data_IF_433305534480
#
_entry.id   IF_433305534480
#
_cell.length_a   1.000
_cell.length_b   1.000
_cell.length_c   1.000
_cell.angle_alpha   90.00
_cell.angle_beta   90.00
_cell.angle_gamma   90.00
#
_symmetry.space_group_name_H-M   'P 1'
#
loop_
_entity.id
_entity.type
_entity.pdbx_description
1 polymer ?
#
# COMPACT_ATOMS: atom_id res chain seq x y z
N UNK A 1 -68.29 14.75 53.08
CA UNK A 1 -68.43 15.77 51.43
C UNK A 1 -67.24 15.77 51.19
N UNK A 2 -66.69 15.45 50.09
CA UNK A 2 -65.22 15.62 49.37
C UNK A 2 -65.37 16.56 48.54
N UNK A 3 -64.96 17.75 48.97
CA UNK A 3 -64.63 18.81 48.13
C UNK A 3 -63.68 18.83 46.76
N UNK A 4 -63.71 17.94 45.83
CA UNK A 4 -62.86 17.93 44.85
C UNK A 4 -62.24 18.72 44.47
N UNK A 5 -60.95 19.20 44.62
CA UNK A 5 -59.84 20.36 44.19
C UNK A 5 -59.56 20.03 42.63
N UNK A 6 -60.38 20.92 41.82
CA UNK A 6 -60.16 21.44 40.20
C UNK A 6 -58.52 21.64 40.17
N UNK A 7 -57.58 21.18 39.60
CA UNK A 7 -56.80 21.56 38.72
C UNK A 7 -56.86 22.29 37.60
N UNK A 8 -56.45 23.47 37.28
CA UNK A 8 -56.38 24.06 36.16
C UNK A 8 -54.65 24.14 35.67
N UNK A 9 -54.93 23.15 34.42
CA UNK A 9 -53.31 23.53 34.12
C UNK A 9 -52.95 24.38 33.23
N UNK A 10 -52.46 25.37 33.13
CA UNK A 10 -52.33 26.14 31.85
C UNK A 10 -50.84 26.03 31.44
N UNK A 11 -50.87 25.16 30.65
CA UNK A 11 -49.76 25.29 29.06
C UNK A 11 -48.80 26.43 28.46
N UNK A 12 -48.40 27.06 28.83
CA UNK A 12 -47.71 28.27 28.23
C UNK A 12 -46.63 28.01 27.19
N UNK A 13 -46.89 27.28 25.50
CA UNK A 13 -46.03 27.52 24.83
C UNK A 13 -44.97 28.74 24.62
N UNK A 14 -43.78 28.23 25.05
CA UNK A 14 -42.51 28.88 24.97
C UNK A 14 -41.35 28.84 25.86
N UNK A 15 -41.58 28.79 27.17
CA UNK A 15 -40.64 28.68 28.05
C UNK A 15 -41.69 27.40 29.14
N UNK A 16 -40.57 25.80 29.21
CA UNK A 16 -41.07 24.99 29.90
C UNK A 16 -41.30 25.65 30.83
N UNK A 17 -41.41 26.08 31.85
CA UNK A 17 -42.16 25.96 33.28
C UNK A 17 -43.45 25.48 33.28
N UNK A 18 -42.82 24.53 34.42
CA UNK A 18 -44.50 23.64 34.61
C UNK A 18 -45.17 24.30 35.84
N UNK A 19 -45.85 25.10 36.53
CA UNK A 19 -46.43 25.77 37.67
C UNK A 19 -47.25 25.02 38.13
N UNK A 20 -47.55 24.31 38.96
CA UNK A 20 -48.40 23.52 40.08
C UNK A 20 -48.81 24.55 40.87
N UNK A 21 -49.99 25.15 40.85
CA UNK A 21 -51.02 25.50 41.77
C UNK A 21 -51.83 24.28 42.64
N UNK A 22 -51.48 24.05 43.63
CA UNK A 22 -52.63 23.51 44.55
C UNK A 22 -52.81 24.19 45.90
N UNK A 23 -54.33 24.89 45.19
CA UNK A 23 -55.16 25.49 46.78
C UNK A 23 -55.92 24.00 47.70
N UNK A 24 -55.67 24.41 48.98
CA UNK A 24 -55.81 23.85 50.13
C UNK A 24 -56.58 24.26 51.12
N UNK A 25 -57.94 24.22 51.32
CA UNK A 25 -59.13 24.63 51.92
C UNK A 25 -58.91 23.98 53.23
N UNK A 26 -58.63 25.00 54.32
CA UNK A 26 -58.51 24.31 55.96
C UNK A 26 -59.75 24.64 56.56
N UNK A 27 -59.82 23.85 57.62
CA UNK A 27 -61.22 23.60 58.14
C UNK A 27 -62.11 25.16 58.94
N UNK A 28 -60.49 26.00 58.81
CA UNK A 28 -61.17 27.53 59.56
C UNK A 28 -61.18 28.44 58.29
N UNK A 29 -61.67 28.38 57.37
CA UNK A 29 -61.90 29.71 56.21
C UNK A 29 -60.29 30.39 55.85
N UNK A 30 -59.31 29.57 56.39
CA UNK A 30 -58.24 29.97 55.37
C UNK A 30 -57.71 29.52 54.79
N UNK A 31 -57.55 30.12 53.41
CA UNK A 31 -57.07 29.32 51.81
C UNK A 31 -55.21 29.47 51.38
N UNK A 32 -54.69 28.31 52.03
CA UNK A 32 -53.98 27.95 51.51
C UNK A 32 -53.54 27.90 50.30
N UNK A 33 -52.72 28.83 49.51
CA UNK A 33 -52.50 28.82 48.20
C UNK A 33 -50.79 28.62 47.67
N UNK A 34 -50.61 26.88 47.53
CA UNK A 34 -49.08 26.22 47.55
C UNK A 34 -48.93 26.42 45.78
N UNK A 35 -47.83 27.24 45.19
CA UNK A 35 -47.74 27.49 44.02
C UNK A 35 -46.00 26.77 43.47
N UNK A 36 -46.06 25.77 43.12
CA UNK A 36 -44.73 24.96 43.25
C UNK A 36 -44.69 25.60 41.67
N UNK A 37 -43.11 25.86 41.39
CA UNK A 37 -42.96 26.50 39.83
C UNK A 37 -41.39 24.87 39.56
N UNK A 38 -41.64 24.20 39.45
CA UNK A 38 -40.57 23.56 38.28
C UNK A 38 -40.44 24.25 37.41
N UNK A 39 -38.73 24.68 37.31
CA UNK A 39 -38.11 25.22 36.01
C UNK A 39 -37.23 24.13 35.02
N UNK A 40 -37.68 23.25 34.63
CA UNK A 40 -37.82 22.73 33.28
C UNK A 40 -36.73 23.24 32.54
N UNK A 41 -35.33 23.33 32.80
CA UNK A 41 -33.99 23.46 31.73
C UNK A 41 -33.92 23.00 30.30
N UNK A 42 -34.25 23.94 29.47
CA UNK A 42 -34.23 23.52 27.94
C UNK A 42 -33.36 22.54 27.65
N UNK A 43 -33.53 21.14 27.87
CA UNK A 43 -33.14 20.07 26.97
C UNK A 43 -32.07 20.20 25.81
N UNK A 44 -33.22 21.06 25.37
CA UNK A 44 -32.92 20.91 23.73
C UNK A 44 -31.82 22.15 23.21
N UNK A 45 -31.72 23.09 24.10
CA UNK A 45 -30.24 24.17 23.87
C UNK A 45 -28.68 23.27 24.08
N UNK A 46 -29.00 22.17 25.37
CA UNK A 46 -27.91 21.16 25.35
C UNK A 46 -27.64 20.08 24.46
N UNK A 47 -28.68 20.17 23.97
CA UNK A 47 -28.38 19.35 22.49
C UNK A 47 -27.52 19.71 21.51
N UNK A 48 -28.55 21.01 21.25
CA UNK A 48 -28.10 21.74 19.87
C UNK A 48 -26.33 22.18 20.14
N UNK A 49 -26.01 22.08 21.46
CA UNK A 49 -24.78 22.75 21.77
C UNK A 49 -23.79 21.26 21.38
N UNK A 50 -24.16 20.66 22.14
CA UNK A 50 -23.66 19.16 21.68
C UNK A 50 -23.90 18.79 20.66
N UNK A 51 -24.62 18.89 19.58
CA UNK A 51 -24.13 18.52 18.14
C UNK A 51 -23.45 19.45 17.68
N UNK A 52 -23.02 20.54 17.49
CA UNK A 52 -22.29 21.57 17.34
C UNK A 52 -20.69 21.29 17.60
N UNK A 53 -20.72 20.92 18.89
CA UNK A 53 -19.43 20.60 19.19
C UNK A 53 -18.93 18.94 18.86
N UNK A 54 -19.68 18.56 18.68
CA UNK A 54 -19.85 16.62 18.03
C UNK A 54 -19.06 17.47 16.63
N UNK A 55 -19.69 18.13 15.97
CA UNK A 55 -19.75 18.23 14.48
C UNK A 55 -17.85 18.86 14.23
N UNK A 56 -17.62 20.14 15.17
CA UNK A 56 -16.65 20.39 14.90
C UNK A 56 -15.27 19.57 15.33
N UNK A 57 -15.70 18.84 16.34
CA UNK A 57 -14.64 17.51 16.69
C UNK A 57 -14.71 17.01 15.15
N UNK A 58 -15.51 16.99 14.79
CA UNK A 58 -15.17 15.34 13.33
C UNK A 58 -14.82 15.81 12.36
N UNK A 59 -15.11 17.21 12.13
CA UNK A 59 -14.44 17.97 10.71
C UNK A 59 -12.68 17.73 11.74
N UNK A 60 -12.34 18.80 12.43
CA UNK A 60 -11.24 18.60 12.66
C UNK A 60 -10.40 17.00 12.89
N UNK A 61 -10.76 15.87 12.95
CA UNK A 61 -10.24 14.70 13.29
C UNK A 61 -10.42 13.79 11.82
N UNK A 62 -11.20 14.52 10.83
CA UNK A 62 -11.38 14.21 9.09
C UNK A 62 -10.27 14.78 8.90
N UNK A 63 -9.63 15.94 9.11
CA UNK A 63 -8.59 16.87 8.24
C UNK A 63 -7.47 16.32 8.92
N UNK A 64 -7.27 16.18 9.99
CA UNK A 64 -6.01 15.66 10.52
C UNK A 64 -6.01 13.83 9.92
N UNK A 65 -6.68 13.45 9.44
CA UNK A 65 -6.80 11.87 9.24
C UNK A 65 -6.36 11.94 7.98
N UNK A 66 -7.24 13.13 7.02
CA UNK A 66 -6.68 13.19 5.66
C UNK A 66 -5.22 13.54 5.52
N UNK A 67 -4.98 14.25 6.18
CA UNK A 67 -3.14 14.80 6.10
C UNK A 67 -2.15 13.82 6.54
N UNK A 68 -2.66 13.09 7.77
CA UNK A 68 -1.75 11.98 7.64
C UNK A 68 -2.10 10.66 7.12
N UNK A 69 -3.14 10.67 6.30
CA UNK A 69 -3.12 9.69 5.42
C UNK A 69 -2.38 10.11 4.12
N UNK A 70 -2.20 10.96 3.88
CA UNK A 70 -1.64 11.86 2.83
C UNK A 70 -0.12 11.57 2.88
N UNK A 71 0.54 11.68 4.38
CA UNK A 71 1.58 12.00 4.33
C UNK A 71 2.69 10.47 4.58
N UNK A 72 1.49 9.83 4.97
CA UNK A 72 1.50 8.08 4.93
C UNK A 72 1.96 7.70 3.24
N UNK A 73 0.90 8.40 2.50
CA UNK A 73 0.69 7.41 1.23
C UNK A 73 2.23 7.90 0.56
N UNK A 74 2.98 8.57 1.17
CA UNK A 74 4.17 9.90 0.19
C UNK A 74 5.68 9.33 0.93
N UNK A 75 5.40 8.99 2.08
CA UNK A 75 6.36 8.44 2.74
C UNK A 75 6.77 7.24 3.10
N UNK A 76 5.80 6.52 3.00
CA UNK A 76 5.49 4.54 2.83
C UNK A 76 5.04 3.71 1.51
N UNK A 77 3.51 4.15 1.15
CA UNK A 77 3.31 3.74 0.03
C UNK A 77 4.27 3.59 -1.46
N UNK A 78 4.28 4.94 -1.55
CA UNK A 78 4.79 5.05 -3.14
C UNK A 78 6.55 4.61 -3.32
N UNK A 79 7.29 4.60 -2.24
CA UNK A 79 8.52 4.10 -2.38
C UNK A 79 8.39 2.39 -2.68
N UNK A 80 7.50 1.75 -1.56
CA UNK A 80 7.28 0.62 -1.50
C UNK A 80 7.18 -0.18 -2.72
N UNK A 81 5.92 0.81 -3.88
CA UNK A 81 5.17 0.85 -5.10
C UNK A 81 6.60 1.09 -5.65
N UNK A 82 7.16 1.42 -5.72
CA UNK A 82 8.61 1.93 -6.54
C UNK A 82 9.44 0.99 -6.52
N UNK A 83 9.71 -0.15 -5.46
CA UNK A 83 10.91 -1.15 -4.89
C UNK A 83 10.13 -2.15 -6.09
N UNK A 84 8.57 -2.54 -5.73
CA UNK A 84 7.92 -3.38 -6.36
C UNK A 84 7.44 -3.49 -7.83
N UNK A 85 7.78 -2.38 -8.20
CA UNK A 85 8.00 -2.17 -9.98
C UNK A 85 8.98 -2.80 -10.19
N UNK A 86 9.86 -2.21 -9.54
CA UNK A 86 11.31 -2.36 -9.97
C UNK A 86 12.00 -3.94 -9.69
N UNK A 87 11.41 -4.62 -8.76
CA UNK A 87 12.00 -6.26 -8.81
C UNK A 87 10.93 -6.67 -9.47
N UNK A 88 9.34 -6.42 -10.10
CA UNK A 88 8.98 -7.00 -11.32
C UNK A 88 9.78 -6.97 -12.20
N UNK A 89 10.48 -6.16 -12.83
CA UNK A 89 11.88 -5.20 -14.07
C UNK A 89 12.76 -6.51 -14.13
N UNK A 90 13.36 -6.61 -12.46
CA UNK A 90 14.50 -7.16 -12.73
C UNK A 90 14.10 -8.55 -12.67
N UNK A 91 12.93 -9.35 -12.28
CA UNK A 91 12.25 -10.58 -12.74
C UNK A 91 12.32 -11.23 -14.12
N UNK A 92 12.03 -10.50 -14.82
CA UNK A 92 11.79 -10.09 -16.60
C UNK A 92 13.26 -10.56 -16.63
N UNK A 93 14.54 -10.38 -16.11
CA UNK A 93 15.87 -10.25 -16.78
C UNK A 93 16.29 -9.40 -17.37
N UNK A 94 15.92 -8.02 -16.90
CA UNK A 94 16.35 -6.55 -17.13
C UNK A 94 17.07 -6.05 -15.48
N UNK A 95 18.42 -6.26 -16.18
CA UNK A 95 19.41 -6.13 -14.58
C UNK A 95 19.68 -4.86 -14.08
N UNK A 96 19.04 -3.86 -15.30
CA UNK A 96 19.83 -2.77 -15.39
C UNK A 96 18.58 -1.42 -14.19
N UNK A 97 18.08 -2.30 -13.26
CA UNK A 97 17.05 -1.41 -12.31
C UNK A 97 17.85 -0.49 -11.53
N UNK A 98 17.67 0.68 -11.27
CA UNK A 98 17.55 1.22 -10.15
C UNK A 98 16.72 1.51 -8.79
N UNK A 99 16.71 1.03 -8.07
CA UNK A 99 16.07 0.99 -6.73
C UNK A 99 16.31 2.29 -5.79
N UNK A 100 15.50 2.92 -5.47
CA UNK A 100 15.21 4.58 -4.60
C UNK A 100 14.30 4.15 -3.69
N UNK A 101 14.57 4.26 -2.97
CA UNK A 101 13.39 4.73 -1.33
C UNK A 101 13.75 5.41 -0.65
N UNK A 102 13.22 6.43 -0.56
CA UNK A 102 13.54 7.49 0.15
C UNK A 102 12.44 7.94 1.35
N UNK A 103 12.93 7.45 2.33
CA UNK A 103 11.98 8.03 3.75
C UNK A 103 11.83 7.71 5.03
N UNK A 104 12.62 5.98 5.13
CA UNK A 104 12.10 5.60 6.30
C UNK A 104 13.82 4.47 6.06
N UNK A 105 14.51 4.40 7.09
CA UNK A 105 16.02 3.47 7.08
C UNK A 105 15.60 2.20 6.41
N UNK A 106 14.15 1.45 6.97
CA UNK A 106 14.77 0.16 6.49
C UNK A 106 14.36 0.06 5.15
N UNK A 107 13.57 1.44 4.25
CA UNK A 107 13.07 1.20 3.22
C UNK A 107 14.30 1.15 1.79
N UNK A 108 14.95 2.08 2.71
CA UNK A 108 16.60 3.13 2.08
C UNK A 108 17.47 1.30 1.99
N UNK A 109 17.55 0.81 2.81
CA UNK A 109 18.67 -0.36 3.41
C UNK A 109 18.02 -1.38 2.57
N UNK A 110 16.60 -1.47 2.62
CA UNK A 110 16.09 -2.42 1.28
C UNK A 110 15.97 -2.16 -0.20
N UNK A 111 15.99 -0.89 -0.67
CA UNK A 111 16.75 -0.28 -1.78
C UNK A 111 18.09 -0.65 -1.89
N UNK A 112 19.26 -0.33 -0.96
CA UNK A 112 20.75 -0.52 -1.51
C UNK A 112 21.02 -2.02 -1.24
N UNK A 113 19.92 -2.90 -0.86
CA UNK A 113 20.00 -4.66 -1.16
C UNK A 113 19.83 -4.91 -1.83
N UNK A 114 18.66 -4.15 -2.98
CA UNK A 114 17.74 -4.59 -4.01
C UNK A 114 19.27 -4.33 -4.74
N UNK A 115 19.79 -2.69 -4.89
CA UNK A 115 20.92 -2.36 -6.02
C UNK A 115 22.02 -3.28 -5.89
N UNK A 116 22.29 -4.00 -4.66
CA UNK A 116 23.99 -4.83 -4.55
C UNK A 116 23.20 -5.75 -5.25
N UNK A 117 21.85 -6.46 -5.44
CA UNK A 117 21.31 -8.18 -5.79
C UNK A 117 21.48 -7.86 -7.30
N UNK A 118 20.66 -6.40 -8.09
CA UNK A 118 20.67 -6.28 -9.28
C UNK A 118 22.07 -5.93 -9.93
N UNK A 119 22.85 -6.01 -9.19
CA UNK A 119 24.42 -5.58 -9.72
C UNK A 119 25.41 -7.10 -9.87
N UNK A 120 25.20 -7.54 -9.08
CA UNK A 120 25.23 -9.04 -9.22
C UNK A 120 25.00 -9.82 -10.12
N UNK A 121 23.57 -9.66 -10.30
CA UNK A 121 22.49 -10.67 -11.18
C UNK A 121 23.05 -10.04 -12.70
N UNK A 122 23.82 -8.84 -13.27
CA UNK A 122 23.99 -8.31 -14.17
C UNK A 122 25.42 -8.95 -14.17
N UNK A 123 26.08 -8.66 -13.42
CA UNK A 123 27.36 -9.46 -13.74
C UNK A 123 27.35 -11.07 -13.88
N UNK A 124 26.78 -11.79 -13.45
CA UNK A 124 26.16 -12.98 -14.06
C UNK A 124 26.26 -12.84 -15.09
N UNK A 125 25.05 -12.41 -15.75
CA UNK A 125 24.41 -12.26 -16.94
C UNK A 125 25.68 -12.09 -17.81
N UNK A 126 26.14 -10.98 -17.88
CA UNK A 126 27.16 -10.79 -18.20
C UNK A 126 27.98 -12.08 -18.80
N UNK A 127 28.46 -12.31 -17.77
CA UNK A 127 29.60 -13.93 -17.79
C UNK A 127 29.18 -14.59 -18.56
N UNK A 128 27.59 -14.86 -18.34
CA UNK A 128 26.71 -15.77 -18.92
C UNK A 128 27.11 -15.99 -20.96
N UNK A 129 27.07 -14.42 -21.40
CA UNK A 129 26.64 -13.91 -22.36
C UNK A 129 28.42 -14.29 -23.14
N UNK A 130 29.35 -13.93 -22.76
CA UNK A 130 30.35 -13.61 -22.72
C UNK A 130 30.94 -15.54 -23.02
N UNK A 131 30.89 -16.45 -21.88
CA UNK A 131 30.68 -17.53 -21.80
C UNK A 131 30.45 -18.32 -23.08
N UNK A 132 29.39 -17.80 -23.40
CA UNK A 132 28.27 -18.62 -24.64
C UNK A 132 29.16 -17.98 -25.85
N UNK A 133 29.04 -16.80 -25.95
CA UNK A 133 29.69 -16.36 -26.93
C UNK A 133 31.70 -16.86 -27.29
N UNK A 134 32.11 -16.87 -26.39
CA UNK A 134 33.34 -17.46 -26.55
C UNK A 134 33.44 -18.94 -26.94
N UNK A 135 32.45 -19.78 -26.15
CA UNK A 135 32.26 -21.36 -26.72
C UNK A 135 31.95 -21.83 -28.08
N UNK A 136 31.00 -20.61 -27.98
CA UNK A 136 30.45 -20.49 -29.91
C UNK A 136 31.74 -20.40 -30.90
N UNK A 137 32.83 -19.27 -30.46
CA UNK A 137 33.96 -19.22 -31.23
C UNK A 137 34.72 -19.99 -31.22
N UNK A 138 35.07 -21.00 -30.31
CA UNK A 138 35.63 -22.01 -30.38
C UNK A 138 35.17 -23.36 -30.57
N UNK A 139 34.05 -23.34 -30.33
CA UNK A 139 33.40 -24.56 -31.26
C UNK A 139 33.35 -24.22 -33.00
N UNK A 140 33.50 -23.07 -34.01
CA UNK A 140 33.38 -23.01 -34.71
C UNK A 140 34.72 -23.19 -35.52
N UNK A 141 35.89 -22.93 -34.64
CA UNK A 141 37.37 -22.87 -35.29
C UNK A 141 37.15 -24.69 -35.66
N UNK A 142 36.86 -25.48 -34.66
CA UNK A 142 37.38 -26.61 -35.81
C UNK A 142 36.42 -27.42 -36.34
N UNK A 143 35.05 -26.94 -35.70
CA UNK A 143 34.03 -27.61 -37.07
C UNK A 143 34.10 -27.29 -38.27
N UNK A 144 34.70 -25.66 -38.78
CA UNK A 144 35.25 -25.59 -39.80
C UNK A 144 36.34 -25.94 -40.54
N UNK A 145 37.29 -26.69 -39.85
CA UNK A 145 38.38 -27.70 -40.25
C UNK A 145 37.66 -29.37 -40.66
N UNK A 146 37.03 -29.50 -39.40
CA UNK A 146 36.01 -31.11 -39.63
C UNK A 146 35.49 -30.99 -41.13
N UNK A 147 34.86 -30.22 -41.26
CA UNK A 147 34.03 -29.88 -42.37
C UNK A 147 34.48 -29.50 -43.84
N UNK A 148 35.69 -28.47 -43.64
CA UNK A 148 36.33 -28.47 -45.13
C UNK A 148 37.46 -29.08 -44.96
N UNK A 149 38.06 -30.43 -44.24
CA UNK A 149 38.79 -31.36 -44.91
C UNK A 149 37.57 -32.70 -45.37
N UNK A 150 36.28 -32.45 -44.65
CA UNK A 150 35.58 -33.72 -45.10
C UNK A 150 35.00 -33.35 -46.83
N UNK A 151 34.82 -32.20 -46.87
CA UNK A 151 34.38 -31.43 -48.67
C UNK A 151 35.43 -31.77 -49.28
N UNK A 152 36.57 -31.33 -48.82
CA UNK A 152 38.13 -31.90 -49.71
C UNK A 152 38.02 -33.35 -50.21
N UNK A 153 37.94 -34.25 -48.95
CA UNK A 153 37.91 -35.55 -49.26
C UNK A 153 36.83 -35.98 -50.26
N UNK A 154 35.58 -35.39 -50.00
CA UNK A 154 34.58 -35.67 -51.04
C UNK A 154 34.69 -35.19 -52.54
N UNK A 155 35.50 -33.96 -52.87
CA UNK A 155 35.42 -33.74 -53.93
C UNK A 155 36.42 -34.05 -54.93
N UNK A 156 37.75 -33.48 -53.99
CA UNK A 156 38.72 -33.63 -55.12
C UNK A 156 39.28 -35.19 -54.71
N UNK A 157 39.36 -35.75 -56.37
CA UNK A 157 39.81 -37.24 -56.23
C UNK A 157 41.49 -37.71 -55.69
N UNK A 158 41.55 -38.81 -54.53
CA UNK A 158 42.98 -38.55 -53.72
C UNK A 158 43.52 -37.95 -52.72
N UNK A 159 42.51 -36.89 -52.88
CA UNK A 159 42.40 -36.03 -50.83
C UNK A 159 42.26 -37.21 -49.39
N UNK A 160 41.72 -38.38 -50.07
CA UNK A 160 40.95 -39.04 -49.19
C UNK A 160 41.79 -40.38 -48.29
N UNK A 161 42.99 -39.44 -47.75
CA UNK A 161 44.54 -39.59 -47.21
C UNK A 161 44.03 -40.24 -45.67
N UNK A 162 45.14 -40.94 -45.29
CA UNK A 162 44.59 -41.05 -43.92
C UNK A 162 45.16 -39.98 -42.79
N UNK A 163 46.05 -38.84 -43.58
CA UNK A 163 46.63 -37.48 -42.98
C UNK A 163 45.41 -36.82 -43.03
N UNK A 164 44.53 -36.71 -44.12
CA UNK A 164 43.16 -36.01 -43.92
C UNK A 164 42.26 -36.06 -42.89
N UNK A 165 42.14 -38.09 -42.65
CA UNK A 165 41.22 -38.21 -41.95
C UNK A 165 42.06 -38.47 -40.44
N UNK A 166 43.11 -38.11 -40.51
CA UNK A 166 43.58 -38.04 -38.91
C UNK A 166 43.25 -36.47 -38.64
N UNK A 167 43.71 -35.19 -39.28
CA UNK A 167 43.28 -34.36 -38.82
C UNK A 167 41.69 -33.84 -38.31
N UNK A 168 40.34 -34.53 -39.19
CA UNK A 168 39.04 -34.55 -38.89
C UNK A 168 39.30 -35.57 -37.33
N UNK A 169 39.82 -36.56 -37.06
CA UNK A 169 39.89 -37.64 -35.56
C UNK A 169 40.54 -36.03 -34.48
N UNK A 170 41.48 -35.40 -34.45
CA UNK A 170 41.95 -34.67 -33.92
C UNK A 170 41.45 -33.54 -33.43
N UNK A 171 40.83 -32.63 -34.80
CA UNK A 171 40.00 -31.70 -34.48
C UNK A 171 38.77 -32.32 -33.57
N UNK A 172 38.25 -33.64 -33.45
CA UNK A 172 36.88 -34.35 -32.82
C UNK A 172 37.10 -34.12 -31.51
N UNK A 173 38.80 -34.57 -31.17
CA UNK A 173 39.22 -35.00 -30.11
C UNK A 173 39.45 -33.38 -29.07
N UNK A 174 39.33 -32.68 -29.73
CA UNK A 174 39.99 -31.10 -28.47
C UNK A 174 38.66 -30.54 -28.50
N UNK A 175 37.32 -30.70 -29.41
CA UNK A 175 35.85 -31.08 -29.08
C UNK A 175 35.31 -31.22 -27.69
#
# INVERSE_FOLDING_TARGET
DNGRNKQNMKISKGVQNMTYISVVTGSNSHMKISVINAQLTPVNATIETIKTQFIIIAAILTVVALMLAFYLSRKIARPIISINNGAKTLATGQYDVAFSGKGYLEIEELSNTLNYASRELRKVENLRRELIANMSHDLRTPLTMISGYGEVMRDIPGENTPENVQIIIDETKRL
#
